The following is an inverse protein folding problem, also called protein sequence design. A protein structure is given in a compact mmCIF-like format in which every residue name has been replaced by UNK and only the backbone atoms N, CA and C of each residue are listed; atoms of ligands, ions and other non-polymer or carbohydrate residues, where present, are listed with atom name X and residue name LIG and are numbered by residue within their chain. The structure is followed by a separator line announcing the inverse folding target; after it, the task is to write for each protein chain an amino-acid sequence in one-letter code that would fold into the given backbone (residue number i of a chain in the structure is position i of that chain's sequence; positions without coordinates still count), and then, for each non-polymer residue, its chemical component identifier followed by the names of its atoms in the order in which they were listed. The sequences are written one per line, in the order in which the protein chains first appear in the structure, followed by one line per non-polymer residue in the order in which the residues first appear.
data_IF_022685764209
#
_entry.id   IF_022685764209
#
_cell.length_a   1.000
_cell.length_b   1.000
_cell.length_c   1.000
_cell.angle_alpha   90.00
_cell.angle_beta   90.00
_cell.angle_gamma   90.00
#
_symmetry.space_group_name_H-M   'P 1'
#
loop_
_entity.id
_entity.type
_entity.pdbx_description
1 polymer ?
#
# COMPACT_ATOMS: atom_id res chain seq x y z
N UNK A 1 -0.03 26.97 -5.58
CA UNK A 1 -0.12 25.93 -5.77
C UNK A 1 0.64 24.63 -4.28
N UNK A 2 -0.53 24.62 -3.71
CA UNK A 2 -0.40 23.61 -1.95
C UNK A 2 0.54 22.39 -2.82
N UNK A 3 1.54 22.26 -2.99
CA UNK A 3 1.86 21.34 -4.19
C UNK A 3 2.31 19.48 -3.82
N UNK A 4 1.72 19.47 -2.30
CA UNK A 4 1.63 17.97 -1.77
C UNK A 4 0.43 18.48 -0.49
N UNK A 5 -0.48 17.03 -0.57
CA UNK A 5 -1.43 16.55 0.45
C UNK A 5 -0.95 16.45 1.14
N UNK A 6 -0.71 16.79 2.63
CA UNK A 6 -0.19 16.35 3.91
C UNK A 6 -1.05 15.28 4.35
N UNK A 7 -2.43 15.20 3.59
CA UNK A 7 -3.65 13.60 4.08
C UNK A 7 -3.09 12.58 3.53
N UNK A 8 -2.90 13.13 2.18
CA UNK A 8 -2.04 11.89 1.54
C UNK A 8 -0.81 11.32 1.49
N UNK A 9 0.03 12.30 2.36
CA UNK A 9 1.52 11.83 2.55
C UNK A 9 1.55 11.07 4.08
N UNK A 10 0.65 11.24 4.83
CA UNK A 10 0.09 10.93 6.14
C UNK A 10 -0.94 9.44 6.08
N UNK A 11 -1.20 8.73 4.58
CA UNK A 11 -1.43 7.22 4.93
C UNK A 11 -0.25 7.18 4.03
N UNK A 12 0.47 7.63 2.94
CA UNK A 12 1.60 6.89 2.32
C UNK A 12 2.96 6.15 3.33
N UNK A 13 2.91 7.66 4.37
CA UNK A 13 4.52 7.19 5.03
C UNK A 13 4.29 6.15 6.09
N UNK A 14 2.93 5.65 7.17
CA UNK A 14 2.99 4.75 7.76
C UNK A 14 3.33 3.47 6.76
N UNK A 15 2.45 3.41 5.87
CA UNK A 15 2.55 2.49 4.88
C UNK A 15 3.52 1.56 4.36
N UNK A 16 4.78 2.58 4.33
CA UNK A 16 5.80 2.75 3.66
C UNK A 16 7.30 2.27 4.95
N UNK A 17 6.29 2.89 6.20
CA UNK A 17 7.42 1.94 7.25
C UNK A 17 6.87 0.50 7.42
N UNK A 18 5.55 0.19 7.73
CA UNK A 18 5.38 -1.04 7.69
C UNK A 18 5.84 -1.69 7.03
N UNK A 19 5.99 -1.37 5.47
CA UNK A 19 6.28 -2.23 4.20
C UNK A 19 8.09 -2.41 4.58
N UNK A 20 8.53 -1.53 5.09
CA UNK A 20 10.12 -1.97 5.25
C UNK A 20 10.29 -2.82 6.30
N UNK A 21 9.75 -2.35 6.96
CA UNK A 21 9.91 -3.28 7.85
C UNK A 21 9.94 -4.71 8.05
N UNK A 22 8.61 -5.08 7.42
CA UNK A 22 8.08 -6.17 6.78
C UNK A 22 8.97 -7.00 6.34
N UNK A 23 9.87 -6.14 4.73
CA UNK A 23 11.04 -6.60 4.15
C UNK A 23 11.95 -6.57 4.96
N UNK A 24 12.51 -5.96 5.56
CA UNK A 24 13.53 -6.27 6.68
C UNK A 24 13.66 -7.20 7.18
N UNK A 25 12.57 -7.25 8.54
CA UNK A 25 12.56 -8.77 9.26
C UNK A 25 12.25 -9.84 8.76
N UNK A 26 11.74 -9.85 7.16
CA UNK A 26 11.62 -11.11 6.27
C UNK A 26 13.36 -11.24 5.68
N UNK A 27 13.93 -10.73 5.50
CA UNK A 27 14.96 -10.90 5.44
C UNK A 27 16.45 -11.34 6.71
N UNK A 28 15.64 -10.97 7.99
CA UNK A 28 16.41 -11.04 9.08
C UNK A 28 15.84 -12.30 9.55
N UNK A 29 14.71 -12.81 9.36
CA UNK A 29 14.81 -14.31 9.09
C UNK A 29 15.19 -15.26 8.76
N UNK A 30 15.32 -16.49 9.51
CA UNK A 30 15.58 -17.79 9.32
C UNK A 30 14.59 -18.53 8.81
N UNK A 31 13.02 -18.29 9.18
CA UNK A 31 12.05 -19.45 9.66
C UNK A 31 11.22 -19.18 7.70
N UNK A 32 11.57 -20.08 7.12
CA UNK A 32 10.70 -19.87 5.70
C UNK A 32 9.32 -19.75 5.38
N UNK A 33 8.73 -19.50 6.51
CA UNK A 33 7.27 -19.45 6.68
C UNK A 33 7.21 -18.06 6.85
N UNK A 34 7.79 -17.92 7.97
CA UNK A 34 7.64 -15.85 8.36
C UNK A 34 8.16 -15.28 7.71
N UNK A 35 9.02 -15.87 7.01
CA UNK A 35 9.50 -14.89 5.78
C UNK A 35 8.51 -14.18 4.84
N UNK A 36 8.22 -15.80 4.49
CA UNK A 36 6.80 -15.60 3.52
C UNK A 36 5.49 -14.92 3.86
N UNK A 37 4.95 -15.07 5.32
CA UNK A 37 4.25 -13.98 5.62
C UNK A 37 4.69 -12.50 5.98
N UNK A 38 5.55 -12.39 5.92
CA UNK A 38 6.16 -11.32 6.68
C UNK A 38 6.25 -10.05 5.07
N UNK A 39 6.37 -11.03 3.84
CA UNK A 39 6.73 -10.42 2.88
C UNK A 39 5.20 -10.25 1.78
N UNK A 40 4.11 -11.28 2.80
CA UNK A 40 2.65 -11.26 2.00
C UNK A 40 2.18 -9.93 2.26
N UNK A 41 2.12 -9.51 3.74
CA UNK A 41 1.68 -9.03 5.21
C UNK A 41 1.21 -7.76 3.98
N UNK A 42 2.16 -6.86 3.90
CA UNK A 42 1.79 -5.38 3.63
C UNK A 42 1.05 -5.32 1.89
N UNK A 43 1.27 -6.72 1.24
CA UNK A 43 0.22 -6.64 0.03
C UNK A 43 -0.78 -7.73 0.04
N UNK A 44 -1.21 -7.42 0.97
CA UNK A 44 -2.30 -8.43 1.31
C UNK A 44 -3.63 -8.03 0.77
N UNK A 45 -3.88 -6.58 0.98
CA UNK A 45 -5.24 -5.94 0.77
C UNK A 45 -5.29 -5.79 -0.86
N UNK A 46 -3.77 -5.56 -1.47
CA UNK A 46 -3.85 -5.39 -3.63
C UNK A 46 -4.12 -7.39 -3.62
N UNK A 47 -3.52 -8.24 -2.61
CA UNK A 47 -3.76 -9.46 -3.35
C UNK A 47 -4.96 -9.45 -3.10
N UNK A 48 -5.98 -9.08 -2.02
CA UNK A 48 -7.54 -9.50 -2.11
C UNK A 48 -8.01 -8.84 -3.41
N UNK A 49 -7.68 -8.03 -3.60
CA UNK A 49 -8.48 -7.11 -5.04
C UNK A 49 -8.09 -7.71 -6.30
N UNK A 50 -6.24 -7.95 -6.36
CA UNK A 50 -6.02 -8.99 -7.87
C UNK A 50 -7.28 -10.49 -7.52
N UNK A 51 -7.70 -10.98 -6.28
CA UNK A 51 -8.50 -12.19 -6.16
C UNK A 51 -9.49 -11.96 -6.39
N UNK A 52 -10.31 -11.13 -6.14
CA UNK A 52 -11.61 -10.71 -6.56
C UNK A 52 -11.73 -10.64 -7.78
N UNK A 53 -10.81 -9.69 -8.67
CA UNK A 53 -10.98 -9.83 -9.99
C UNK A 53 -10.55 -10.96 -11.14
N UNK A 54 -9.90 -11.99 -10.37
CA UNK A 54 -9.98 -12.92 -10.34
C UNK A 54 -8.71 -13.40 -11.76
N UNK A 55 -6.86 -12.77 -11.01
CA UNK A 55 -6.58 -12.47 -11.66
C UNK A 55 -5.16 -13.24 -11.06
N UNK A 56 -5.22 -13.94 -9.96
CA UNK A 56 -4.43 -14.36 -9.10
C UNK A 56 -3.25 -14.93 -9.79
N UNK A 57 -3.53 -15.79 -10.79
CA UNK A 57 -3.16 -16.47 -11.84
C UNK A 57 -1.31 -15.88 -12.07
N UNK A 58 -1.51 -14.49 -12.41
CA UNK A 58 -0.90 -13.79 -12.92
C UNK A 58 0.37 -13.97 -11.59
N UNK A 59 0.45 -13.22 -10.46
CA UNK A 59 1.02 -13.08 -9.43
C UNK A 59 1.76 -14.40 -9.28
N UNK A 60 0.95 -15.66 -9.26
CA UNK A 60 1.68 -17.39 -8.85
C UNK A 60 3.08 -17.54 -9.56
N UNK A 61 3.46 -16.53 -10.36
CA UNK A 61 5.12 -17.04 -11.26
C UNK A 61 5.80 -15.42 -10.90
N UNK A 62 5.36 -14.75 -9.98
CA UNK A 62 6.05 -13.07 -9.75
C UNK A 62 7.42 -13.94 -8.63
N UNK A 63 8.41 -13.12 -8.79
CA UNK A 63 9.15 -12.93 -7.68
C UNK A 63 8.87 -11.91 -6.33
N UNK A 64 8.70 -12.07 -5.78
CA UNK A 64 8.61 -11.04 -4.17
C UNK A 64 8.96 -9.35 -4.57
N UNK A 65 9.66 -9.77 -5.15
CA UNK A 65 10.80 -8.12 -5.98
C UNK A 65 9.66 -7.87 -7.01
N UNK A 66 8.91 -8.17 -7.75
CA UNK A 66 8.51 -8.33 -8.96
C UNK A 66 6.88 -8.05 -8.40
N UNK A 67 6.10 -8.77 -7.71
CA UNK A 67 5.00 -8.25 -6.82
C UNK A 67 5.21 -6.89 -6.31
N UNK A 68 5.96 -6.49 -5.53
CA UNK A 68 6.35 -5.28 -4.70
C UNK A 68 6.26 -4.23 -6.07
N UNK A 69 7.33 -4.28 -7.08
CA UNK A 69 7.34 -3.62 -8.25
C UNK A 69 5.87 -3.17 -9.01
N UNK A 70 4.76 -4.54 -8.83
CA UNK A 70 3.50 -4.10 -9.40
C UNK A 70 2.96 -3.50 -8.90
N UNK A 71 2.61 -4.46 -7.28
CA UNK A 71 1.43 -3.35 -6.52
C UNK A 71 1.56 -2.85 -5.64
N UNK A 72 3.02 -2.17 -5.32
CA UNK A 72 3.17 -1.08 -4.88
C UNK A 72 2.93 0.23 -5.18
N UNK A 73 3.09 1.08 -6.35
CA UNK A 73 2.60 2.09 -6.33
C UNK A 73 1.56 2.52 -7.08
N UNK A 74 0.75 1.21 -7.53
CA UNK A 74 -1.01 1.51 -7.44
C UNK A 74 -1.67 1.57 -5.96
N UNK A 75 -0.98 0.77 -4.91
CA UNK A 75 -1.74 1.50 -3.41
C UNK A 75 -1.41 2.74 -2.84
N UNK A 76 0.21 3.35 -2.95
CA UNK A 76 0.49 4.60 -3.12
C UNK A 76 -0.30 5.59 -3.61
N UNK A 77 -0.56 5.52 -4.75
CA UNK A 77 -1.29 6.37 -5.14
C UNK A 77 -2.80 6.57 -4.71
N UNK A 78 -3.12 5.31 -4.35
CA UNK A 78 -4.62 5.05 -3.73
C UNK A 78 -4.70 5.60 -2.44
N UNK A 79 -3.56 5.48 -1.83
CA UNK A 79 -3.73 5.97 -0.53
C UNK A 79 -3.34 7.25 -0.24
N UNK A 80 -2.36 8.01 -1.18
CA UNK A 80 -2.83 9.42 -1.92
C UNK A 80 -3.50 10.40 -2.14
N UNK A 81 -4.48 9.68 -3.06
CA UNK A 81 -5.70 10.25 -3.59
C UNK A 81 -6.73 10.17 -2.21
N UNK A 82 -7.21 8.87 -1.63
CA UNK A 82 -7.81 8.82 -0.37
C UNK A 82 -7.23 9.79 0.34
N UNK A 83 -6.25 10.10 0.57
CA UNK A 83 -5.82 11.46 2.05
C UNK A 83 -5.88 12.31 1.22
N UNK A 84 -6.02 12.60 -0.10
CA UNK A 84 -5.96 13.84 -0.54
C UNK A 84 -7.34 14.17 -0.50
N UNK A 85 -8.62 13.35 -0.96
CA UNK A 85 -9.75 13.82 -0.98
C UNK A 85 -10.63 13.76 0.03
N UNK A 86 -9.84 12.98 1.89
CA UNK A 86 -10.21 13.37 2.32
C UNK A 86 -9.67 14.63 3.27
N UNK A 87 -9.07 15.03 3.23
CA UNK A 87 -7.94 16.72 3.12
C UNK A 87 -9.04 17.48 2.76
N UNK A 88 -9.51 17.12 1.14
CA UNK A 88 -10.27 18.26 0.33
C UNK A 88 -11.85 18.17 1.03
N UNK A 89 -12.24 17.16 1.57
CA UNK A 89 -13.98 17.17 1.85
C UNK A 89 -13.83 17.97 3.69
N UNK A 90 -12.80 17.80 4.89
CA UNK A 90 -12.64 18.30 5.50
C UNK A 90 -12.44 19.77 5.69
N UNK A 91 -11.52 20.66 4.67
CA UNK A 91 -11.07 21.60 4.14
C UNK A 91 -12.37 22.69 3.51
N UNK A 92 -13.39 21.74 3.14
CA UNK A 92 -14.88 22.07 2.33
C UNK A 92 -15.81 22.92 3.19
N UNK A 93 -15.26 24.43 3.01
CA UNK A 93 -16.38 25.59 3.53
C UNK A 93 -17.94 25.23 4.13
N UNK A 94 -18.30 24.71 5.39
CA UNK A 94 -19.75 24.70 5.25
C UNK A 94 -20.37 25.56 4.20
N UNK A 95 -21.21 25.30 3.64
CA UNK A 95 -22.33 26.17 3.35
C UNK A 95 -23.35 27.06 4.54
N UNK A 96 -22.48 28.15 4.45
CA UNK A 96 -22.85 29.56 5.06
C UNK A 96 -24.56 29.45 4.39
N UNK A 97 -25.22 29.04 5.79
CA UNK A 97 -26.93 29.03 5.06
C UNK A 97 -27.76 30.19 5.33
#
# INVERSE_FOLDING_TARGET
MRRVSLGGLLLCLPYLAVTLLCVWAANASTDPKGNFVLLQLPLTPQLEVVHAVGATAFLQHLSWAWAYALLYPPMLAGLYLLGYGLQALIERPSADF
#
